data_IF_628224154068
#
_entry.id   IF_628224154068
#
_cell.length_a   1.000
_cell.length_b   1.000
_cell.length_c   1.000
_cell.angle_alpha   90.00
_cell.angle_beta   90.00
_cell.angle_gamma   90.00
#
_symmetry.space_group_name_H-M   'P 1'
#
loop_
_entity.id
_entity.type
_entity.pdbx_description
1 polymer ?
#
# COMPACT_ATOMS: atom_id res chain seq x y z
N UNK A 1 -7.63 2.07 -21.81
CA UNK A 1 -7.47 1.08 -20.56
C UNK A 1 -7.43 2.23 -19.64
N UNK A 2 -8.17 2.28 -18.74
CA UNK A 2 -8.02 2.54 -17.63
C UNK A 2 -7.37 2.13 -16.01
N UNK A 3 -6.68 3.25 -15.73
CA UNK A 3 -6.06 2.64 -14.07
C UNK A 3 -6.59 3.25 -12.90
N UNK A 4 -6.62 2.84 -11.92
CA UNK A 4 -7.55 2.86 -10.62
C UNK A 4 -6.32 2.75 -9.37
N UNK A 5 -6.66 3.43 -8.29
CA UNK A 5 -6.09 3.61 -7.05
C UNK A 5 -6.51 3.38 -6.18
N UNK A 6 -6.65 2.53 -4.96
CA UNK A 6 -6.65 2.96 -3.52
C UNK A 6 -5.42 3.67 -2.63
N UNK A 7 -5.44 4.60 -1.92
CA UNK A 7 -4.62 5.05 -1.22
C UNK A 7 -4.69 5.12 0.05
N UNK A 8 -4.47 4.77 0.67
CA UNK A 8 -4.54 4.75 2.28
C UNK A 8 -3.37 5.25 3.21
N UNK A 9 -4.11 6.51 4.30
CA UNK A 9 -3.01 7.00 4.86
C UNK A 9 -3.94 7.57 6.52
N UNK A 10 -3.56 6.45 6.89
CA UNK A 10 -3.92 6.57 8.94
C UNK A 10 -3.10 6.94 9.81
N UNK A 11 -3.23 8.32 10.28
CA UNK A 11 -2.36 9.10 11.49
C UNK A 11 -3.38 8.82 12.89
N UNK A 12 -4.55 8.50 12.90
CA UNK A 12 -5.59 8.60 13.94
C UNK A 12 -6.14 7.19 14.14
N UNK A 13 -6.19 6.86 15.40
CA UNK A 13 -6.21 5.66 15.13
C UNK A 13 -7.33 5.97 16.83
N UNK A 14 -7.69 4.88 16.93
CA UNK A 14 -8.16 4.45 18.91
C UNK A 14 -7.11 4.37 19.77
N UNK A 15 -7.19 5.58 21.02
CA UNK A 15 -6.18 5.96 21.34
C UNK A 15 -5.80 4.65 22.53
N UNK A 16 -4.43 4.70 23.06
CA UNK A 16 -3.80 3.94 23.50
C UNK A 16 -4.43 3.56 25.32
N UNK A 17 -4.80 4.67 25.71
CA UNK A 17 -6.21 4.61 26.86
C UNK A 17 -6.79 3.53 26.17
N UNK A 18 -7.25 3.27 25.04
CA UNK A 18 -8.36 2.36 25.01
C UNK A 18 -7.79 0.88 24.27
N UNK A 19 -6.43 0.65 24.58
CA UNK A 19 -5.89 -0.82 24.25
C UNK A 19 -5.60 -0.02 22.57
N UNK A 20 -5.52 1.06 21.90
CA UNK A 20 -5.59 1.58 20.62
C UNK A 20 -3.89 1.32 20.43
N UNK A 21 -4.04 2.14 19.36
CA UNK A 21 -2.34 2.34 18.57
C UNK A 21 -2.15 3.67 18.79
N UNK A 22 -0.74 4.14 18.69
CA UNK A 22 -0.46 5.28 19.04
C UNK A 22 -0.58 6.22 17.75
N UNK A 23 -1.03 7.50 17.62
CA UNK A 23 -1.22 8.41 16.57
C UNK A 23 0.17 8.30 15.82
N UNK A 24 0.42 8.11 14.62
CA UNK A 24 1.13 8.54 13.45
C UNK A 24 1.21 10.00 13.21
N UNK A 25 1.99 10.72 12.54
CA UNK A 25 2.25 12.24 11.75
C UNK A 25 2.39 12.22 10.58
N UNK A 26 3.10 10.97 10.01
CA UNK A 26 3.99 11.26 8.47
C UNK A 26 2.55 10.57 7.36
N UNK A 27 1.35 9.32 7.82
CA UNK A 27 0.75 8.80 7.48
C UNK A 27 -0.43 8.92 5.99
N UNK A 28 -0.87 9.83 6.87
CA UNK A 28 -1.99 11.00 5.71
C UNK A 28 -0.99 11.82 4.98
N UNK A 29 0.16 12.69 4.48
CA UNK A 29 0.75 13.34 3.89
C UNK A 29 1.50 12.26 3.33
N UNK A 30 1.52 10.94 3.37
CA UNK A 30 2.75 9.92 2.39
C UNK A 30 1.14 9.54 1.29
N UNK A 31 0.19 9.33 1.95
CA UNK A 31 -1.00 8.96 0.95
C UNK A 31 -1.19 10.13 0.16
N UNK A 32 -1.31 11.38 0.38
CA UNK A 32 -1.43 12.00 -0.10
C UNK A 32 -0.43 12.30 -1.39
N UNK A 33 0.61 12.64 -0.90
CA UNK A 33 1.51 12.76 -2.11
C UNK A 33 1.90 11.73 -2.80
N UNK A 34 1.02 10.06 -2.60
CA UNK A 34 1.36 9.58 -3.60
C UNK A 34 0.15 9.53 -4.41
N UNK A 35 -1.44 9.89 -3.63
CA UNK A 35 -2.45 10.32 -4.74
C UNK A 35 -2.23 11.40 -5.53
N UNK A 36 -1.54 12.18 -5.06
CA UNK A 36 -0.75 13.40 -6.07
C UNK A 36 -0.14 12.53 -7.56
N UNK A 37 1.39 11.82 -6.53
CA UNK A 37 2.01 11.22 -8.00
C UNK A 37 1.70 10.62 -8.94
N UNK A 38 0.47 10.11 -8.57
CA UNK A 38 -0.62 8.34 -9.15
C UNK A 38 -1.19 8.97 -9.92
N UNK A 39 -1.90 10.46 -10.16
CA UNK A 39 -2.54 11.40 -10.65
C UNK A 39 -2.13 11.90 -12.04
N UNK A 40 -0.67 12.48 -11.48
CA UNK A 40 0.15 13.58 -12.32
C UNK A 40 1.06 12.23 -13.40
N UNK A 41 1.62 11.50 -12.72
CA UNK A 41 2.62 10.78 -13.50
C UNK A 41 2.50 9.54 -13.74
N UNK A 42 1.61 8.42 -12.42
CA UNK A 42 1.35 6.94 -12.62
C UNK A 42 -0.33 6.89 -13.46
N UNK A 43 -0.61 8.03 -13.88
CA UNK A 43 -1.34 7.82 -15.08
C UNK A 43 -2.83 7.38 -14.79
N UNK A 44 -3.04 7.76 -13.34
CA UNK A 44 -4.47 6.90 -13.03
C UNK A 44 -5.47 8.59 -12.73
N UNK A 45 -7.03 8.91 -13.60
CA UNK A 45 -7.78 9.58 -13.97
C UNK A 45 -7.62 10.16 -12.03
N UNK A 46 -7.90 11.29 -12.06
CA UNK A 46 -8.60 11.94 -10.76
C UNK A 46 -9.47 11.20 -9.78
N UNK A 47 -10.84 10.82 -10.93
CA UNK A 47 -11.71 10.30 -10.55
C UNK A 47 -12.35 8.71 -10.31
N UNK A 48 -10.61 8.17 -10.93
CA UNK A 48 -9.85 7.32 -10.20
C UNK A 48 -9.52 6.65 -9.11
N UNK A 49 -8.96 7.79 -8.21
CA UNK A 49 -8.04 7.62 -7.05
C UNK A 49 -8.87 8.00 -6.16
N UNK A 50 -9.04 7.02 -5.27
CA UNK A 50 -9.97 7.09 -3.78
C UNK A 50 -8.38 7.17 -3.05
N UNK A 51 -8.30 8.66 -2.50
CA UNK A 51 -7.75 8.60 -1.20
C UNK A 51 -8.35 8.81 -0.05
N UNK A 52 -8.10 7.78 1.16
CA UNK A 52 -8.46 7.87 2.17
C UNK A 52 -7.96 7.83 3.65
N UNK A 53 -7.47 8.92 4.15
CA UNK A 53 -7.44 9.45 5.10
C UNK A 53 -8.15 9.11 6.35
N UNK A 54 -7.45 9.56 8.00
CA UNK A 54 -7.85 9.18 8.73
C UNK A 54 -9.04 10.57 9.20
N UNK A 55 -9.57 10.11 10.17
CA UNK A 55 -10.16 11.76 11.09
C UNK A 55 -10.35 11.04 12.56
N UNK A 56 -10.10 11.82 13.19
CA UNK A 56 -10.47 12.13 14.85
C UNK A 56 -12.05 11.37 15.11
N UNK A 57 -12.51 12.34 14.93
CA UNK A 57 -14.17 12.29 15.08
C UNK A 57 -15.00 13.00 13.51
N UNK A 58 -15.53 11.91 13.36
CA UNK A 58 -16.26 10.44 13.90
C UNK A 58 -14.60 9.78 13.55
N UNK A 59 -13.86 8.40 14.39
CA UNK A 59 -13.51 8.09 14.30
C UNK A 59 -12.96 6.88 12.76
N UNK A 60 -12.23 7.40 11.27
CA UNK A 60 -12.34 7.05 10.57
C UNK A 60 -10.79 6.73 9.86
N UNK A 61 -10.55 5.75 8.90
CA UNK A 61 -11.57 4.84 8.29
C UNK A 61 -11.64 3.71 9.32
N UNK A 62 -13.05 3.01 8.34
CA UNK A 62 -13.05 1.54 8.87
C UNK A 62 -12.90 1.01 8.37
N UNK A 63 -12.80 -1.03 8.25
CA UNK A 63 -12.71 -1.32 6.92
C UNK A 63 -13.76 -1.36 6.04
N UNK A 64 -14.90 -1.35 6.28
CA UNK A 64 -16.06 -1.05 5.33
C UNK A 64 -15.95 0.49 4.35
N UNK A 65 -14.92 1.21 4.72
CA UNK A 65 -14.81 2.22 3.92
C UNK A 65 -13.77 2.23 2.62
N UNK A 66 -13.05 1.00 3.12
CA UNK A 66 -12.19 0.74 1.99
C UNK A 66 -12.87 -0.15 1.28
N UNK A 67 -13.60 -1.37 1.68
CA UNK A 67 -14.86 -2.00 1.25
C UNK A 67 -15.43 -1.34 -0.01
N UNK A 68 -15.81 -0.26 0.36
CA UNK A 68 -16.83 1.01 -0.52
C UNK A 68 -16.26 1.06 -1.45
N UNK A 69 -14.90 1.55 -1.24
CA UNK A 69 -14.29 2.38 -2.46
C UNK A 69 -13.70 1.13 -3.38
N UNK A 70 -13.49 -0.33 -3.04
CA UNK A 70 -12.80 -1.02 -3.96
C UNK A 70 -14.17 -1.81 -4.88
N UNK A 71 -15.69 -1.72 -3.92
CA UNK A 71 -16.47 -2.11 -4.81
C UNK A 71 -17.05 -1.05 -5.61
N UNK A 72 -16.82 0.14 -5.60
CA UNK A 72 -17.14 1.48 -6.46
C UNK A 72 -15.99 0.88 -7.66
N UNK A 73 -14.54 0.72 -7.31
CA UNK A 73 -13.95 0.54 -8.92
C UNK A 73 -14.52 -0.64 -9.40
N UNK A 74 -14.88 -1.72 -8.88
CA UNK A 74 -15.11 -2.96 -9.79
C UNK A 74 -16.51 -3.28 -10.68
N UNK A 75 -17.62 -1.84 -9.93
CA UNK A 75 -18.51 -1.80 -10.37
C UNK A 75 -18.24 -0.71 -11.70
N UNK A 76 -17.43 0.39 -11.50
CA UNK A 76 -16.75 1.07 -12.57
C UNK A 76 -15.90 0.21 -13.85
N UNK A 77 -15.35 -0.75 -13.42
CA UNK A 77 -14.75 -1.38 -14.38
C UNK A 77 -15.17 -2.20 -15.24
N UNK A 78 -16.48 -2.61 -14.57
CA UNK A 78 -17.39 -3.51 -15.17
C UNK A 78 -18.54 -2.98 -16.15
N UNK A 79 -18.87 -1.05 -15.71
CA UNK A 79 -19.95 -0.52 -17.01
C UNK A 79 -18.91 0.09 -17.87
N UNK A 80 -17.28 0.10 -17.84
CA UNK A 80 -16.31 0.18 -18.73
C UNK A 80 -15.99 -0.93 -19.64
N UNK A 81 -16.39 -1.57 -19.88
CA UNK A 81 -16.63 -3.12 -20.46
C UNK A 81 -15.20 -3.61 -20.19
N UNK A 82 -14.84 -3.82 -19.09
CA UNK A 82 -13.56 -4.69 -18.63
C UNK A 82 -12.58 -4.07 -19.23
N UNK A 83 -12.43 -2.86 -19.46
CA UNK A 83 -11.27 -2.24 -19.73
C UNK A 83 -10.30 -1.46 -18.65
N UNK A 84 -10.09 -2.04 -18.13
CA UNK A 84 -8.82 -2.09 -17.09
C UNK A 84 -7.48 -2.27 -17.04
N UNK A 85 -6.43 -1.31 -16.80
CA UNK A 85 -5.14 -1.49 -17.08
C UNK A 85 -4.46 -2.07 -16.08
N UNK A 86 -4.19 -1.06 -15.05
CA UNK A 86 -3.56 -1.28 -13.43
C UNK A 86 -4.46 -0.52 -12.38
N UNK A 87 -4.61 -1.69 -11.12
CA UNK A 87 -4.70 -1.46 -9.95
C UNK A 87 -3.58 -1.12 -9.22
N UNK A 88 -3.30 0.43 -8.51
CA UNK A 88 -2.66 0.55 -7.56
C UNK A 88 -3.73 0.52 -6.08
N UNK A 89 -2.74 -0.09 -5.15
CA UNK A 89 -3.26 -0.28 -3.86
C UNK A 89 -1.98 0.13 -2.86
N UNK A 90 -2.43 1.60 -2.61
CA UNK A 90 -1.09 2.04 -1.37
C UNK A 90 -1.85 2.03 0.42
N UNK A 91 -0.81 1.76 1.19
CA UNK A 91 -1.13 1.75 2.93
C UNK A 91 -0.01 2.54 3.18
N UNK A 92 -0.37 3.54 3.91
CA UNK A 92 0.45 4.00 4.87
C UNK A 92 -0.11 4.16 6.57
N UNK A 93 0.48 3.32 7.53
CA UNK A 93 -0.01 3.65 9.02
C UNK A 93 0.89 2.30 9.95
N UNK A 94 -0.44 1.54 10.81
CA UNK A 94 0.09 0.80 11.42
C UNK A 94 -0.43 -0.66 11.02
N UNK A 95 1.16 -1.78 11.27
CA UNK A 95 0.51 -3.17 10.24
C UNK A 95 1.54 -3.80 11.14
N UNK A 96 0.86 -4.96 11.01
CA UNK A 96 1.21 -6.04 12.28
C UNK A 96 1.69 -7.19 11.66
N UNK A 97 2.72 -8.07 11.77
CA UNK A 97 2.43 -9.49 11.33
C UNK A 97 1.92 -10.26 11.96
N UNK A 98 1.68 -11.67 11.06
CA UNK A 98 0.56 -12.15 11.29
C UNK A 98 0.52 -13.85 11.37
N UNK A 99 1.31 -13.93 12.94
CA UNK A 99 1.71 -15.24 13.35
C UNK A 99 2.70 -15.74 12.77
N UNK A 100 2.38 -17.06 11.60
CA UNK A 100 4.03 -17.48 10.75
C UNK A 100 4.05 -17.33 9.61
N UNK A 101 2.83 -16.00 9.24
CA UNK A 101 2.39 -16.37 7.90
C UNK A 101 3.26 -14.96 7.36
N UNK A 102 4.66 -15.77 6.89
CA UNK A 102 5.59 -14.55 6.43
C UNK A 102 5.04 -13.57 5.36
N UNK A 103 4.41 -13.84 4.62
CA UNK A 103 3.51 -13.06 3.08
C UNK A 103 2.41 -12.42 3.39
N UNK A 104 2.21 -12.29 4.77
CA UNK A 104 0.51 -11.89 5.28
C UNK A 104 0.78 -10.89 6.44
N UNK A 105 0.01 -9.44 6.43
CA UNK A 105 0.50 -8.49 6.91
C UNK A 105 -0.96 -8.05 7.48
N UNK A 106 -1.60 -7.35 8.77
CA UNK A 106 -2.63 -7.29 9.23
C UNK A 106 -2.86 -5.76 9.08
N UNK A 107 -3.27 -5.08 8.17
CA UNK A 107 -3.31 -3.51 7.81
C UNK A 107 -4.23 -2.60 8.50
N UNK A 108 -3.42 -2.24 9.95
CA UNK A 108 -4.95 -1.57 11.01
C UNK A 108 -5.30 -0.56 10.49
N UNK A 109 -6.79 -0.83 10.62
CA UNK A 109 -7.42 0.50 10.15
C UNK A 109 -8.10 1.83 11.90
N UNK A 110 -8.65 2.69 11.37
CA UNK A 110 -8.22 3.59 12.45
C UNK A 110 -8.97 3.10 13.73
N UNK A 111 -10.54 2.30 14.06
CA UNK A 111 -10.73 1.87 14.67
C UNK A 111 -10.26 0.88 15.36
N UNK A 112 -9.08 0.23 15.52
CA UNK A 112 -8.23 -0.96 15.48
C UNK A 112 -7.90 -1.26 16.96
N UNK A 113 -8.33 -1.95 18.12
CA UNK A 113 -7.64 -2.01 19.16
C UNK A 113 -7.53 -3.79 19.61
N UNK A 114 -6.96 -4.11 20.54
CA UNK A 114 -6.62 -5.51 21.14
C UNK A 114 -8.27 -5.91 21.02
N UNK A 115 -9.28 -5.59 21.36
CA UNK A 115 -10.53 -6.34 21.37
C UNK A 115 -11.14 -6.34 19.74
N UNK A 116 -10.62 -5.83 18.72
CA UNK A 116 -11.28 -5.77 17.60
C UNK A 116 -10.14 -6.10 16.84
N UNK A 117 -9.02 -6.47 16.74
CA UNK A 117 -7.95 -5.96 15.79
C UNK A 117 -8.02 -7.26 14.49
N UNK A 118 -8.61 -8.25 14.77
CA UNK A 118 -9.02 -8.83 13.35
C UNK A 118 -10.22 -8.67 12.22
N UNK A 119 -10.95 -7.73 12.82
CA UNK A 119 -12.44 -7.32 12.53
C UNK A 119 -11.93 -5.98 11.65
N UNK A 120 -10.90 -5.19 12.68
CA UNK A 120 -10.36 -3.58 12.08
C UNK A 120 -9.06 -3.72 11.62
N UNK A 121 -8.88 -5.07 10.89
CA UNK A 121 -7.21 -4.96 9.80
C UNK A 121 -7.67 -5.55 8.71
N UNK A 122 -6.72 -5.07 7.77
CA UNK A 122 -7.51 -5.86 6.35
C UNK A 122 -6.20 -6.95 6.08
N UNK A 123 -6.26 -8.15 5.81
CA UNK A 123 -5.16 -9.12 5.32
C UNK A 123 -4.68 -8.93 3.81
N UNK A 124 -3.29 -8.04 4.11
CA UNK A 124 -2.69 -7.84 2.77
C UNK A 124 -2.21 -8.72 1.78
N UNK A 125 -2.69 -10.11 2.24
CA UNK A 125 -2.67 -11.32 1.55
C UNK A 125 -3.62 -11.66 1.24
N UNK A 126 -4.88 -11.84 1.55
CA UNK A 126 -6.16 -11.42 0.95
C UNK A 126 -6.74 -10.89 -0.09
N UNK A 127 -6.22 -9.37 0.42
CA UNK A 127 -6.72 -8.53 -0.64
C UNK A 127 -6.27 -8.79 -2.22
N UNK A 128 -4.31 -8.93 -1.85
CA UNK A 128 -3.78 -9.19 -2.99
C UNK A 128 -4.47 -10.52 -4.08
N UNK A 129 -4.36 -11.60 -3.09
CA UNK A 129 -5.00 -12.71 -3.68
C UNK A 129 -6.62 -12.27 -4.75
N UNK A 130 -7.32 -11.38 -3.77
CA UNK A 130 -8.97 -11.01 -4.47
C UNK A 130 -8.26 -10.20 -5.79
N UNK A 131 -7.48 -9.16 -5.91
CA UNK A 131 -7.08 -8.37 -7.04
C UNK A 131 -6.97 -9.54 -7.98
N UNK A 132 -6.33 -10.36 -7.55
CA UNK A 132 -5.29 -11.55 -9.11
C UNK A 132 -6.50 -12.24 -9.16
N UNK A 133 -7.08 -12.83 -8.57
CA UNK A 133 -7.97 -13.75 -8.98
C UNK A 133 -9.40 -13.44 -10.07
N UNK A 134 -9.69 -12.16 -9.56
CA UNK A 134 -10.92 -11.95 -10.07
C UNK A 134 -10.55 -11.40 -11.43
N UNK A 135 -9.38 -10.92 -12.10
CA UNK A 135 -8.60 -10.53 -13.40
C UNK A 135 -9.34 -9.74 -14.01
N UNK A 136 -9.92 -8.60 -13.30
CA UNK A 136 -10.09 -7.21 -13.42
C UNK A 136 -9.12 -6.84 -14.25
N UNK A 137 -7.75 -6.42 -13.75
CA UNK A 137 -6.70 -5.88 -13.89
C UNK A 137 -5.66 -6.29 -14.74
N UNK A 138 -5.19 -6.15 -15.82
CA UNK A 138 -3.78 -6.56 -16.53
C UNK A 138 -2.76 -6.66 -15.32
N UNK A 139 -2.63 -5.43 -14.60
CA UNK A 139 -1.67 -5.40 -13.59
C UNK A 139 -1.92 -4.64 -12.68
N UNK A 140 -1.51 -5.41 -11.27
CA UNK A 140 -1.70 -4.89 -9.87
C UNK A 140 -0.37 -4.53 -9.39
N UNK A 141 -0.68 -3.35 -8.47
CA UNK A 141 0.89 -2.83 -7.71
C UNK A 141 0.40 -2.79 -6.18
N UNK A 142 0.97 -2.93 -5.79
CA UNK A 142 0.27 -3.01 -3.99
C UNK A 142 1.87 -2.43 -3.30
N UNK A 143 1.73 -1.12 -2.55
CA UNK A 143 2.72 -1.05 -1.87
C UNK A 143 2.45 -0.61 -0.14
N UNK A 144 3.06 -0.89 0.75
CA UNK A 144 2.74 -1.05 2.07
C UNK A 144 3.98 -0.46 3.01
N UNK A 145 3.91 0.38 3.50
CA UNK A 145 4.76 1.12 4.54
C UNK A 145 3.85 1.16 5.99
N UNK A 146 4.37 0.13 6.40
CA UNK A 146 3.84 -0.33 7.20
C UNK A 146 4.76 -1.21 8.31
N UNK A 147 4.72 -1.28 9.61
CA UNK A 147 5.71 -3.03 10.74
C UNK A 147 4.93 -3.96 10.37
N UNK A 148 5.43 -4.88 10.27
CA UNK A 148 5.23 -6.52 10.00
C UNK A 148 6.16 -7.08 11.43
N UNK A 149 5.70 -5.97 12.64
CA UNK A 149 6.09 -7.00 13.85
C UNK A 149 4.97 -7.72 13.92
N UNK A 150 5.20 -9.26 14.78
CA UNK A 150 4.25 -10.08 15.48
C UNK A 150 4.13 -9.21 17.07
N UNK A 151 3.04 -8.90 17.18
CA UNK A 151 3.23 -8.10 18.61
C UNK A 151 1.93 -9.27 19.58
N UNK A 152 0.97 -9.79 19.02
CA UNK A 152 -0.50 -9.67 19.29
C UNK A 152 -0.39 -11.22 17.90
N UNK A 153 -1.75 -11.91 18.62
CA UNK A 153 -2.13 -13.16 17.57
C UNK A 153 -3.17 -12.43 17.13
N UNK A 154 -3.16 -12.45 15.60
CA UNK A 154 -4.07 -11.70 15.07
C UNK A 154 -4.87 -12.54 13.10
N UNK A 155 -6.08 -12.48 13.24
CA UNK A 155 -6.64 -13.08 11.93
C UNK A 155 -6.99 -12.10 10.98
N UNK A 156 -6.24 -11.11 10.12
CA UNK A 156 -6.92 -10.15 9.58
C UNK A 156 -8.02 -10.40 8.63
N UNK A 157 -9.14 -9.49 8.68
CA UNK A 157 -10.14 -9.39 7.89
C UNK A 157 -9.77 -9.35 6.85
N UNK A 158 -10.55 -10.79 5.66
CA UNK A 158 -10.52 -10.37 4.08
C UNK A 158 -11.39 -9.17 3.68
N UNK A 159 -11.15 -9.15 2.28
CA UNK A 159 -11.85 -8.17 1.50
C UNK A 159 -12.99 -8.79 1.30
N UNK A 160 -14.66 -8.42 0.63
CA UNK A 160 -15.45 -8.37 0.50
C UNK A 160 -15.88 -9.54 -0.78
N UNK A 161 -16.68 -10.50 -0.72
CA UNK A 161 -17.01 -11.57 -1.75
C UNK A 161 -17.82 -10.50 -3.11
N UNK A 162 -16.96 -10.86 -4.05
CA UNK A 162 -17.71 -10.19 -5.37
C UNK A 162 -17.59 -11.81 -6.23
N UNK A 163 -18.78 -11.30 -7.04
CA UNK A 163 -19.06 -12.56 -8.08
C UNK A 163 -18.47 -12.42 -9.65
N UNK A 164 -17.64 -11.16 -9.89
CA UNK A 164 -17.53 -10.57 -11.27
C UNK A 164 -15.95 -11.52 -11.73
N UNK A 165 -15.92 -11.87 -12.81
CA UNK A 165 -14.72 -11.97 -12.85
C UNK A 165 -14.05 -11.24 -14.49
N UNK A 166 -13.23 -10.79 -14.43
CA UNK A 166 -12.39 -10.16 -15.20
C UNK A 166 -11.85 -11.22 -16.97
N UNK A 167 -11.51 -10.58 -18.03
CA UNK A 167 -10.79 -11.81 -18.92
C UNK A 167 -9.35 -11.89 -18.33
N UNK A 168 -8.44 -11.43 -17.24
CA UNK A 168 -7.34 -11.36 -17.27
C UNK A 168 -6.87 -12.58 -16.20
N UNK A 169 -6.58 -14.09 -16.72
CA UNK A 169 -6.13 -15.11 -16.21
C UNK A 169 -4.87 -14.90 -15.58
N UNK A 170 -4.07 -14.01 -16.03
CA UNK A 170 -2.50 -14.39 -15.37
C UNK A 170 -2.29 -12.70 -15.54
N UNK A 171 -3.13 -11.88 -14.24
CA UNK A 171 -2.13 -10.35 -14.36
C UNK A 171 -0.98 -10.73 -13.52
N UNK A 172 -0.08 -8.78 -13.82
CA UNK A 172 1.37 -9.07 -13.47
C UNK A 172 1.00 -8.42 -12.43
N UNK A 173 1.88 -8.65 -11.12
CA UNK A 173 1.99 -8.07 -10.13
C UNK A 173 3.32 -7.43 -9.58
N UNK A 174 3.10 -6.39 -8.68
CA UNK A 174 4.61 -5.78 -8.22
C UNK A 174 4.02 -5.58 -6.88
N UNK A 175 4.21 -5.90 -5.71
CA UNK A 175 4.35 -5.61 -4.26
C UNK A 175 5.77 -5.53 -3.46
N UNK A 176 5.28 -4.13 -2.74
CA UNK A 176 6.76 -3.81 -1.69
C UNK A 176 5.92 -4.24 -0.04
N UNK A 177 6.67 -4.07 0.61
CA UNK A 177 6.86 -4.13 1.72
C UNK A 177 7.73 -3.13 2.61
N UNK A 178 7.62 -1.93 3.31
CA UNK A 178 8.15 -1.02 3.61
C UNK A 178 9.11 -1.45 4.69
N UNK A 179 9.36 -2.52 5.50
CA UNK A 179 10.28 -3.67 5.96
C UNK A 179 9.74 -4.99 6.04
N UNK A 180 11.12 -5.76 6.36
CA UNK A 180 10.56 -7.48 6.10
C UNK A 180 10.08 -7.64 7.10
N UNK A 181 9.43 -8.94 7.06
CA UNK A 181 8.99 -9.49 8.48
C UNK A 181 9.70 -9.61 9.33
N UNK A 182 8.29 -9.56 10.89
CA UNK A 182 9.07 -8.82 11.80
C UNK A 182 10.23 -7.81 11.99
N UNK A 183 9.99 -7.17 11.39
CA UNK A 183 10.82 -5.87 11.30
C UNK A 183 9.77 -4.50 11.87
N UNK A 184 10.16 -3.55 11.93
CA UNK A 184 9.37 -2.07 11.96
C UNK A 184 9.98 -1.17 10.79
N UNK A 185 8.96 -0.25 10.35
CA UNK A 185 9.11 0.41 9.88
C UNK A 185 8.83 1.88 10.65
N UNK A 186 9.46 2.86 9.96
CA UNK A 186 9.46 4.36 10.87
C UNK A 186 9.28 5.36 9.80
N UNK A 187 8.74 6.28 10.75
CA UNK A 187 8.39 7.70 10.41
C UNK A 187 9.69 8.23 10.75
N UNK A 188 9.88 9.26 10.11
CA UNK A 188 11.79 10.61 9.88
C UNK A 188 11.35 11.67 10.13
N UNK A 189 11.88 12.83 10.22
CA UNK A 189 11.24 13.88 10.09
C UNK A 189 12.70 14.57 8.90
N UNK A 190 12.30 13.59 7.64
CA UNK A 190 12.85 13.87 6.39
C UNK A 190 12.75 15.16 5.75
N UNK A 191 11.78 16.12 6.30
CA UNK A 191 12.07 17.38 5.63
C UNK A 191 11.82 18.37 6.72
N UNK A 192 12.28 19.46 6.49
CA UNK A 192 11.77 20.60 7.72
C UNK A 192 10.33 20.41 7.54
N UNK A 193 10.07 20.60 8.95
CA UNK A 193 8.18 20.53 9.60
C UNK A 193 8.04 19.39 9.44
N UNK A 194 8.20 18.31 8.42
CA UNK A 194 7.17 17.22 8.18
C UNK A 194 7.59 15.55 8.65
N UNK A 195 6.93 15.14 9.26
CA UNK A 195 7.48 13.46 9.62
C UNK A 195 6.58 12.75 8.22
N UNK A 196 8.12 12.04 7.79
CA UNK A 196 7.16 11.23 6.35
C UNK A 196 7.81 9.58 6.99
N UNK A 197 6.94 8.81 5.90
CA UNK A 197 7.22 7.44 5.97
C UNK A 197 8.64 7.15 5.36
N UNK A 198 9.80 6.24 5.78
CA UNK A 198 10.97 6.05 5.26
C UNK A 198 10.60 5.56 3.75
N UNK A 199 10.25 4.78 3.41
CA UNK A 199 9.68 3.67 2.69
C UNK A 199 9.33 4.72 1.55
N UNK A 200 8.41 5.14 2.22
CA UNK A 200 7.12 6.03 1.23
C UNK A 200 7.79 7.00 0.50
N UNK A 201 9.05 7.59 1.30
CA UNK A 201 10.15 9.06 0.48
C UNK A 201 10.95 8.26 -0.49
N UNK A 202 11.29 7.36 0.04
CA UNK A 202 12.13 6.76 -0.97
C UNK A 202 11.32 6.04 -2.44
N UNK A 203 10.43 5.87 -1.83
CA UNK A 203 9.71 5.25 -3.44
C UNK A 203 8.91 6.02 -4.21
N UNK A 204 8.86 7.35 -3.93
CA UNK A 204 8.72 8.79 -4.33
C UNK A 204 9.38 8.84 -5.07
N UNK A 205 10.94 9.73 -4.07
CA UNK A 205 11.99 9.76 -4.88
C UNK A 205 12.34 8.96 -6.23
N UNK A 206 12.29 7.41 -6.24
CA UNK A 206 12.84 6.11 -7.02
C UNK A 206 11.88 6.37 -8.33
N UNK A 207 10.26 6.88 -7.97
CA UNK A 207 9.27 6.91 -8.71
C UNK A 207 9.21 8.43 -9.57
N UNK A 208 10.03 9.22 -8.78
CA UNK A 208 10.09 10.36 -9.33
C UNK A 208 11.46 11.07 -10.39
N UNK A 209 11.85 9.74 -10.99
CA UNK A 209 13.07 9.68 -11.43
C UNK A 209 14.25 8.85 -10.88
N UNK A 210 14.58 9.30 -9.55
CA UNK A 210 15.70 8.86 -8.97
C UNK A 210 16.01 6.84 -9.57
N UNK A 211 15.39 6.32 -9.77
CA UNK A 211 15.43 5.23 -9.95
C UNK A 211 15.58 4.85 -11.49
N UNK A 212 15.87 6.10 -12.51
CA UNK A 212 15.79 5.49 -14.06
C UNK A 212 17.52 5.32 -14.13
N UNK A 213 17.72 4.17 -14.86
CA UNK A 213 19.26 3.38 -15.34
C UNK A 213 19.49 4.20 -16.33
N UNK A 214 18.72 4.25 -17.62
CA UNK A 214 19.16 4.30 -18.51
C UNK A 214 17.74 5.39 -19.73
N UNK A 215 17.71 5.53 -20.55
CA UNK A 215 17.01 6.69 -21.65
C UNK A 215 15.58 6.22 -21.19
N UNK A 216 15.14 4.89 -21.16
CA UNK A 216 13.98 4.28 -20.76
C UNK A 216 13.09 4.57 -19.51
N UNK A 217 11.85 4.35 -19.67
CA UNK A 217 11.30 4.74 -18.39
C UNK A 217 11.71 3.76 -17.40
N UNK A 218 10.46 3.79 -15.82
CA UNK A 218 11.22 3.11 -14.77
C UNK A 218 10.70 2.42 -14.62
N UNK A 219 11.46 0.92 -14.90
CA UNK A 219 10.84 -0.46 -14.63
C UNK A 219 10.54 -0.58 -13.26
N UNK A 220 9.82 -1.86 -13.08
CA UNK A 220 9.83 -2.83 -12.01
C UNK A 220 11.13 -3.18 -11.33
N UNK A 221 12.30 -3.61 -12.17
CA UNK A 221 13.13 -4.13 -11.95
C UNK A 221 14.61 -2.89 -11.25
N UNK A 222 14.35 -1.76 -11.60
CA UNK A 222 15.13 -0.51 -11.61
C UNK A 222 14.43 -0.06 -10.50
N UNK A 223 13.36 -0.15 -9.75
CA UNK A 223 12.48 0.50 -8.54
C UNK A 223 12.83 -1.02 -7.47
N UNK A 224 12.72 -1.39 -7.84
CA UNK A 224 13.44 -2.96 -6.90
C UNK A 224 14.66 -2.43 -6.65
N UNK A 225 15.60 -2.60 -7.35
CA UNK A 225 17.06 -2.50 -7.01
C UNK A 225 17.31 -0.91 -6.40
N UNK A 226 16.43 0.41 -6.58
CA UNK A 226 16.48 1.17 -6.21
C UNK A 226 16.31 1.36 -4.75
N UNK A 227 15.01 0.89 -4.63
CA UNK A 227 14.80 0.77 -2.74
C UNK A 227 15.34 -0.06 -2.21
N UNK A 228 15.91 -1.43 -2.76
CA UNK A 228 16.41 -2.26 -1.75
C UNK A 228 18.25 -1.67 -1.70
N UNK A 229 18.44 -0.31 -2.30
CA UNK A 229 19.59 0.17 -1.67
C UNK A 229 19.40 1.48 -0.69
N UNK A 230 17.96 2.00 -1.13
CA UNK A 230 18.06 3.21 -0.89
C UNK A 230 17.58 3.03 0.44
N UNK A 231 16.45 1.94 0.92
CA UNK A 231 15.44 2.76 2.17
C UNK A 231 16.57 2.07 3.36
N UNK A 232 17.17 1.56 3.38
CA UNK A 232 18.57 0.84 3.85
C UNK A 232 19.39 2.39 4.11
N UNK A 233 19.54 3.09 3.66
CA UNK A 233 20.53 4.02 3.63
C UNK A 233 19.95 4.97 4.07
N UNK A 234 18.66 5.28 3.91
CA UNK A 234 17.63 6.33 4.29
C UNK A 234 17.26 6.10 5.67
N UNK A 235 16.72 5.15 6.13
CA UNK A 235 16.62 4.20 7.65
C UNK A 235 18.24 4.83 8.41
N UNK A 236 19.24 4.01 7.58
CA UNK A 236 20.47 4.58 8.27
C UNK A 236 20.64 6.02 8.69
N UNK A 237 20.40 6.79 7.79
CA UNK A 237 20.89 8.10 8.28
C UNK A 237 19.92 9.11 9.23
N UNK A 238 18.89 8.21 8.94
CA UNK A 238 17.61 8.91 10.34
C UNK A 238 17.78 7.97 11.53
N UNK A 239 19.22 7.17 11.54
CA UNK A 239 19.50 6.45 13.09
C UNK A 239 18.56 4.94 13.18
N UNK A 240 17.89 4.67 12.25
CA UNK A 240 17.09 3.33 11.71
C UNK A 240 17.67 2.14 11.35
N UNK A 241 17.44 1.05 11.39
CA UNK A 241 17.69 -0.16 10.56
C UNK A 241 15.84 -0.55 10.11
N UNK A 242 16.12 -0.47 8.41
CA UNK A 242 14.90 -0.97 8.00
C UNK A 242 15.38 -1.25 6.72
N UNK A 243 14.39 -2.21 5.98
CA UNK A 243 15.17 -3.25 4.78
C UNK A 243 13.72 -3.33 4.14
N UNK A 244 13.09 -3.29 2.95
CA UNK A 244 12.28 -3.31 2.40
C UNK A 244 11.95 -4.90 1.69
N UNK A 245 10.66 -5.51 1.65
CA UNK A 245 10.76 -7.08 0.82
C UNK A 245 10.04 -6.79 -0.30
N UNK A 246 10.32 -6.73 -1.37
CA UNK A 246 9.52 -6.85 -2.44
C UNK A 246 9.48 -8.25 -3.44
N UNK A 247 8.00 -8.37 -3.97
CA UNK A 247 7.81 -9.95 -4.56
C UNK A 247 7.17 -9.42 -5.93
N UNK A 248 7.62 -10.14 -6.95
CA UNK A 248 6.18 -9.97 -7.91
C UNK A 248 6.47 -11.02 -8.87
N UNK A 249 5.48 -10.99 -10.30
CA UNK A 249 5.54 -12.18 -11.06
C UNK A 249 6.84 -11.64 -12.22
N UNK A 250 7.47 -10.89 -12.06
CA UNK A 250 7.74 -9.70 -13.51
C UNK A 250 9.26 -9.81 -13.58
N UNK A 251 9.68 -10.32 -14.47
CA UNK A 251 11.48 -10.73 -14.98
C UNK A 251 11.37 -9.25 -15.63
N UNK A 252 13.34 -9.79 -15.72
CA UNK A 252 13.83 -8.32 -17.10
C UNK A 252 13.43 -8.47 -17.98
N UNK A 253 12.69 -9.90 -18.83
CA UNK A 253 12.38 -9.73 -19.94
C UNK A 253 11.07 -9.42 -20.53
N UNK A 254 10.45 -9.09 -19.14
CA UNK A 254 8.93 -8.73 -18.99
C UNK A 254 8.45 -7.88 -17.94
N UNK A 255 9.27 -6.61 -18.35
CA UNK A 255 8.71 -5.60 -16.82
C UNK A 255 7.52 -5.17 -16.63
N UNK A 256 7.20 -4.63 -15.70
CA UNK A 256 6.71 -3.43 -16.00
C UNK A 256 7.42 -2.25 -15.71
N UNK A 257 6.30 -1.12 -16.36
CA UNK A 257 6.74 0.34 -16.46
C UNK A 257 5.94 1.29 -15.73
N UNK A 258 6.76 1.93 -14.63
CA UNK A 258 5.74 2.56 -13.56
C UNK A 258 5.48 4.12 -14.60
N UNK A 259 6.25 4.91 -15.09
CA UNK A 259 6.86 6.99 -15.38
C UNK A 259 7.12 5.81 -17.23
#
# INVERSE_FOLDING_TARGET
>A
MSRYAIVIGINDYTPTERLGLKTLSGAIKDAERMSEWLITLGGVPAENCHLITSTADPLNPIKDIVDTAINNIVIKVAENAMDADRLYFYFAGHGLGVDFDLENTGLCMANWSDYFGDAASLSSQAYKRKFLSEGLFKEVVIWMDCCRTVKVSLNPAGPPRIFLRGPNNQPKWYMAYGTQYQKQAFEAALMPEEMRGIFTKVLLDGLNGAAKHDEGGITSANLSDYLELNVPLEAQNAGFSQYPEISSNLTSAKPMLFV
#
